data_IF_546960789656
#
_entry.id   IF_546960789656
#
_cell.length_a   1.000
_cell.length_b   1.000
_cell.length_c   1.000
_cell.angle_alpha   90.00
_cell.angle_beta   90.00
_cell.angle_gamma   90.00
#
_symmetry.space_group_name_H-M   'P 1'
#
loop_
_entity.id
_entity.type
_entity.pdbx_description
1 polymer ?
#
# COMPACT_ATOMS: atom_id res chain seq x y z
N UNK A 1 -11.74 26.13 -34.41
CA UNK A 1 -12.79 26.73 -34.29
C UNK A 1 -12.32 28.07 -33.52
N UNK A 2 -12.40 28.92 -34.16
CA UNK A 2 -11.84 30.42 -33.44
C UNK A 2 -12.81 31.41 -32.98
N UNK A 3 -12.42 31.66 -31.60
CA UNK A 3 -12.77 32.96 -30.55
C UNK A 3 -12.87 33.91 -31.34
N UNK A 4 -14.32 34.72 -30.84
CA UNK A 4 -14.03 36.12 -31.84
C UNK A 4 -14.46 37.27 -30.84
N UNK A 5 -14.50 36.99 -29.39
CA UNK A 5 -14.38 37.57 -28.18
C UNK A 5 -13.49 37.01 -27.07
N UNK A 6 -12.88 37.89 -25.74
CA UNK A 6 -11.90 37.53 -25.02
C UNK A 6 -12.63 36.51 -24.34
N UNK A 7 -14.02 36.45 -23.72
CA UNK A 7 -14.14 35.65 -22.69
C UNK A 7 -14.42 34.43 -23.73
N UNK A 8 -14.89 34.23 -25.00
CA UNK A 8 -15.30 33.29 -25.94
C UNK A 8 -13.46 32.05 -25.64
N UNK A 9 -12.55 33.19 -25.67
CA UNK A 9 -11.03 32.16 -25.72
C UNK A 9 -11.09 31.94 -24.79
N UNK A 10 -11.16 32.33 -23.44
CA UNK A 10 -11.44 31.91 -21.82
C UNK A 10 -11.83 30.77 -21.65
N UNK A 11 -13.11 30.52 -22.15
CA UNK A 11 -13.98 29.83 -22.16
C UNK A 11 -13.42 28.38 -22.54
N UNK A 12 -12.99 28.56 -23.96
CA UNK A 12 -12.07 27.27 -24.61
C UNK A 12 -10.83 27.01 -24.24
N UNK A 13 -10.46 27.72 -23.74
CA UNK A 13 -8.92 27.75 -23.35
C UNK A 13 -9.33 26.84 -21.58
N UNK A 14 -10.45 27.10 -21.25
CA UNK A 14 -10.83 26.23 -19.57
C UNK A 14 -11.20 24.43 -19.84
N UNK A 15 -12.18 24.50 -21.55
CA UNK A 15 -12.15 23.45 -21.96
C UNK A 15 -11.52 22.61 -22.46
N UNK A 16 -10.08 22.89 -22.89
CA UNK A 16 -9.07 22.66 -23.34
C UNK A 16 -8.29 21.75 -22.75
N UNK A 17 -8.58 22.63 -21.62
CA UNK A 17 -6.97 22.35 -20.29
C UNK A 17 -7.97 20.98 -19.65
N UNK A 18 -9.22 20.70 -19.69
CA UNK A 18 -9.91 19.55 -19.53
C UNK A 18 -9.92 18.57 -20.17
N UNK A 19 -8.98 18.74 -21.57
CA UNK A 19 -9.08 17.90 -22.47
C UNK A 19 -10.56 17.45 -23.28
N UNK A 20 -11.35 18.39 -23.01
CA UNK A 20 -12.55 17.92 -23.65
C UNK A 20 -12.70 18.92 -24.74
N UNK A 21 -13.22 17.97 -26.01
CA UNK A 21 -13.43 18.40 -27.51
C UNK A 21 -14.29 19.61 -27.47
N UNK A 22 -14.15 21.02 -27.83
CA UNK A 22 -15.35 21.95 -28.40
C UNK A 22 -15.95 21.28 -29.03
N UNK A 23 -17.16 21.83 -28.43
CA UNK A 23 -18.72 21.90 -29.24
C UNK A 23 -19.61 22.83 -29.36
N UNK A 24 -19.79 23.69 -30.13
CA UNK A 24 -20.91 24.90 -29.84
C UNK A 24 -22.41 24.64 -29.17
N UNK A 25 -22.66 22.99 -29.63
CA UNK A 25 -23.95 22.46 -29.43
C UNK A 25 -24.29 22.34 -28.29
N UNK A 26 -23.18 22.04 -27.67
CA UNK A 26 -22.70 21.40 -25.82
C UNK A 26 -22.89 22.41 -25.14
N UNK A 27 -23.56 22.73 -24.72
CA UNK A 27 -24.03 23.95 -23.25
C UNK A 27 -23.20 23.27 -21.78
N UNK A 28 -22.51 22.16 -21.97
CA UNK A 28 -22.57 21.89 -20.64
C UNK A 28 -20.83 21.27 -20.33
N UNK A 29 -20.18 21.87 -21.58
CA UNK A 29 -18.72 21.58 -21.66
C UNK A 29 -17.82 22.40 -20.42
N UNK A 30 -18.31 23.69 -20.09
CA UNK A 30 -17.51 24.46 -19.67
C UNK A 30 -17.66 24.00 -17.66
N UNK A 31 -18.83 23.35 -17.33
CA UNK A 31 -19.18 22.99 -16.38
C UNK A 31 -18.40 21.64 -16.41
N UNK A 32 -17.93 20.66 -17.03
CA UNK A 32 -17.47 19.75 -17.18
C UNK A 32 -16.07 19.85 -17.09
N UNK A 33 -15.23 20.46 -17.92
CA UNK A 33 -14.56 21.42 -17.74
C UNK A 33 -13.83 21.91 -16.18
N UNK A 34 -15.02 22.91 -15.55
CA UNK A 34 -14.42 22.92 -14.51
C UNK A 34 -14.46 21.91 -12.83
N UNK A 35 -15.19 20.84 -13.53
CA UNK A 35 -15.14 19.83 -12.15
C UNK A 35 -14.43 18.62 -12.91
N UNK A 36 -13.97 18.48 -14.10
CA UNK A 36 -12.46 17.75 -14.39
C UNK A 36 -11.47 18.82 -13.78
N UNK A 37 -11.06 19.53 -13.84
CA UNK A 37 -9.95 20.52 -13.27
C UNK A 37 -9.50 20.96 -11.68
N UNK A 38 -10.93 20.81 -11.48
CA UNK A 38 -11.04 20.73 -9.40
C UNK A 38 -10.95 19.27 -9.10
N UNK A 39 -11.51 17.99 -10.06
CA UNK A 39 -11.33 16.65 -9.40
C UNK A 39 -9.91 16.22 -9.79
N UNK A 40 -9.20 16.80 -10.69
CA UNK A 40 -7.43 16.44 -11.14
C UNK A 40 -7.12 17.38 -10.26
N UNK A 41 -6.60 18.07 -9.86
CA UNK A 41 -6.30 19.33 -8.60
C UNK A 41 -5.38 19.59 -9.27
N UNK A 42 -5.99 21.09 -10.14
CA UNK A 42 -5.22 21.50 -11.25
C UNK A 42 -3.78 22.09 -11.23
N UNK A 43 -2.91 21.19 -12.33
CA UNK A 43 -2.09 21.51 -12.46
C UNK A 43 -1.45 22.86 -13.21
N UNK A 44 -0.99 23.70 -11.67
CA UNK A 44 -0.49 24.77 -11.71
C UNK A 44 -0.70 25.81 -10.23
N UNK A 45 0.01 24.89 -9.63
CA UNK A 45 0.39 26.01 -7.95
C UNK A 45 0.45 25.19 -6.76
N UNK A 46 1.85 24.76 -6.92
CA UNK A 46 2.52 24.58 -5.59
C UNK A 46 2.16 26.32 -4.70
N UNK A 47 1.52 26.37 -3.94
CA UNK A 47 0.86 27.29 -3.02
C UNK A 47 0.06 26.92 -2.22
N UNK A 48 0.99 26.48 -1.01
CA UNK A 48 -0.09 26.31 0.45
C UNK A 48 -1.31 27.33 0.68
N UNK A 49 -2.23 26.78 0.77
CA UNK A 49 -3.75 27.65 1.79
C UNK A 49 -4.77 26.31 2.47
N UNK A 50 -4.14 26.12 3.77
CA UNK A 50 -4.72 24.85 4.30
C UNK A 50 -6.55 24.85 4.53
N UNK A 51 -7.04 23.76 3.89
CA UNK A 51 -8.44 23.54 3.85
C UNK A 51 -9.21 22.11 3.11
N UNK A 52 -8.54 20.80 4.45
CA UNK A 52 -8.72 19.74 4.09
C UNK A 52 -10.03 19.37 3.48
N UNK A 53 -10.32 18.10 2.39
CA UNK A 53 -11.10 16.80 2.15
C UNK A 53 -11.01 15.95 1.27
N UNK A 54 -9.97 15.72 1.28
CA UNK A 54 -9.84 14.36 0.47
C UNK A 54 -8.41 13.84 0.51
N UNK A 55 -8.70 12.69 0.63
CA UNK A 55 -6.91 11.84 0.83
C UNK A 55 -6.97 11.60 -0.93
N UNK A 56 -5.14 12.12 -0.80
CA UNK A 56 -4.60 11.99 -2.20
C UNK A 56 -5.36 10.31 -2.63
N UNK A 57 -5.36 10.84 -4.45
CA UNK A 57 -5.08 9.44 -5.24
C UNK A 57 -3.88 8.59 -4.64
N UNK A 58 -4.21 7.16 -4.85
CA UNK A 58 -2.49 6.51 -4.61
C UNK A 58 -2.43 6.17 -2.61
N UNK A 59 -2.72 6.59 -1.95
CA UNK A 59 -3.00 7.03 -0.50
C UNK A 59 -3.78 6.02 0.00
N UNK A 60 -3.14 5.07 0.88
CA UNK A 60 -3.68 3.73 1.34
C UNK A 60 -3.99 4.55 2.93
N UNK A 61 -5.56 3.80 3.74
CA UNK A 61 -5.65 3.89 4.67
C UNK A 61 -6.78 2.73 5.19
N UNK A 62 -6.63 1.88 6.41
CA UNK A 62 -7.68 1.19 6.99
C UNK A 62 -8.91 2.03 7.15
N UNK A 63 -9.93 0.68 7.36
CA UNK A 63 -11.22 1.12 7.08
C UNK A 63 -11.47 0.16 8.40
N UNK A 64 -12.56 0.44 9.31
CA UNK A 64 -13.27 -0.48 10.28
C UNK A 64 -14.29 -1.43 9.71
N UNK A 65 -14.84 -1.23 8.58
CA UNK A 65 -15.60 -1.89 7.68
C UNK A 65 -15.14 -2.58 6.22
N UNK A 66 -15.90 -3.88 5.78
CA UNK A 66 -15.26 -4.42 5.56
C UNK A 66 -15.23 -4.40 3.99
N UNK A 67 -15.70 -3.28 3.46
CA UNK A 67 -16.17 -2.79 2.33
C UNK A 67 -15.90 -1.52 2.28
N UNK A 68 -14.77 -0.55 1.51
CA UNK A 68 -14.61 0.71 1.85
C UNK A 68 -15.22 2.08 0.84
N UNK A 69 -15.62 2.95 1.07
CA UNK A 69 -16.56 3.96 0.76
C UNK A 69 -16.27 3.84 -0.77
N UNK A 70 -17.49 4.59 -1.39
CA UNK A 70 -17.13 4.86 -3.02
C UNK A 70 -15.55 5.74 -3.30
N UNK A 71 -15.13 5.10 -4.15
CA UNK A 71 -13.88 5.91 -4.26
C UNK A 71 -12.41 5.52 -3.73
N UNK A 72 -13.06 3.76 -3.12
CA UNK A 72 -11.55 3.41 -2.72
C UNK A 72 -11.49 2.07 -3.01
N UNK A 73 -10.53 1.14 -3.15
CA UNK A 73 -10.42 -0.10 -3.81
C UNK A 73 -9.69 -0.90 -2.69
N UNK A 74 -10.19 -1.80 -2.40
CA UNK A 74 -9.28 -2.91 -1.58
C UNK A 74 -8.49 -3.20 -1.95
N UNK A 75 -7.21 -2.73 -1.76
CA UNK A 75 -5.66 -3.73 -1.83
C UNK A 75 -5.66 -5.44 -1.52
N UNK A 76 -6.42 -5.83 -2.26
CA UNK A 76 -6.64 -7.59 -2.02
C UNK A 76 -5.09 -7.47 -3.64
N UNK A 77 -4.68 -7.41 -4.39
CA UNK A 77 -4.04 -7.33 -5.29
C UNK A 77 -4.71 -7.77 -6.93
N UNK A 78 -5.68 -7.08 -6.85
CA UNK A 78 -6.38 -7.14 -8.04
C UNK A 78 -5.87 -6.15 -9.18
N UNK A 79 -6.19 -6.83 -10.66
CA UNK A 79 -5.84 -6.06 -11.48
C UNK A 79 -6.92 -5.27 -11.91
N UNK A 80 -6.99 -3.57 -12.40
CA UNK A 80 -7.68 -2.52 -12.36
C UNK A 80 -7.37 -1.96 -14.12
N UNK A 81 -8.45 -1.39 -14.34
CA UNK A 81 -8.06 -0.69 -15.54
C UNK A 81 -7.27 0.39 -15.70
N UNK A 82 -6.13 0.69 -16.26
CA UNK A 82 -5.80 1.73 -16.61
C UNK A 82 -6.24 2.78 -17.03
N UNK A 83 -7.22 2.47 -17.67
CA UNK A 83 -8.21 3.86 -18.23
C UNK A 83 -9.13 4.26 -17.34
N UNK A 84 -9.86 3.43 -16.54
CA UNK A 84 -10.82 3.59 -15.89
C UNK A 84 -10.25 4.12 -14.40
N UNK A 85 -8.84 3.92 -14.12
CA UNK A 85 -8.34 4.50 -12.87
C UNK A 85 -7.03 5.40 -13.72
N UNK A 86 -7.10 6.07 -14.17
CA UNK A 86 -6.13 6.92 -14.81
C UNK A 86 -4.97 7.70 -13.84
N UNK A 87 -5.30 8.47 -13.16
CA UNK A 87 -5.15 9.09 -11.87
C UNK A 87 -4.41 8.26 -11.31
N UNK A 88 -5.46 7.38 -10.65
CA UNK A 88 -4.13 5.95 -9.83
C UNK A 88 -2.93 5.36 -10.59
N UNK A 89 -3.17 5.17 -12.02
CA UNK A 89 -1.94 4.39 -12.72
C UNK A 89 -0.94 5.63 -12.70
N UNK A 90 -1.49 6.67 -12.62
CA UNK A 90 -0.50 7.73 -12.94
C UNK A 90 0.40 7.60 -11.52
N UNK A 91 0.01 7.59 -10.41
CA UNK A 91 0.35 7.28 -9.16
C UNK A 91 1.37 6.63 -8.77
N UNK A 92 0.83 5.40 -8.71
CA UNK A 92 1.44 4.03 -8.64
C UNK A 92 2.02 3.09 -9.40
N UNK A 93 2.00 3.24 -11.06
CA UNK A 93 2.33 2.77 -11.64
C UNK A 93 2.21 1.15 -11.72
N UNK A 94 3.10 0.35 -12.20
CA UNK A 94 2.55 -1.02 -12.18
C UNK A 94 3.79 -1.60 -11.00
N UNK A 95 4.25 -0.87 -9.88
CA UNK A 95 5.16 -1.37 -8.42
C UNK A 95 4.25 -2.38 -7.94
N UNK A 96 2.93 -2.46 -7.95
CA UNK A 96 2.71 -3.47 -7.30
C UNK A 96 2.16 -4.99 -8.51
N UNK A 97 2.62 -5.15 -9.45
CA UNK A 97 2.65 -5.52 -10.41
C UNK A 97 1.98 -5.51 -11.73
N UNK A 98 2.46 -5.94 -12.65
CA UNK A 98 1.17 -5.37 -14.38
C UNK A 98 0.58 -5.49 -14.86
N UNK A 99 -0.12 -5.97 -14.25
CA UNK A 99 -1.46 -6.64 -14.90
C UNK A 99 -1.59 -7.58 -15.84
N UNK A 100 -1.88 -7.32 -16.94
CA UNK A 100 -1.76 -7.30 -18.16
C UNK A 100 -0.73 -7.14 -19.03
N UNK A 101 -0.10 -6.62 -18.20
CA UNK A 101 0.88 -5.27 -19.32
C UNK A 101 0.66 -4.10 -19.92
N UNK A 102 -0.63 -4.29 -20.83
CA UNK A 102 -1.02 -3.64 -21.39
C UNK A 102 -2.35 -2.88 -21.31
N UNK A 103 -3.26 -2.89 -20.56
CA UNK A 103 -4.54 -2.36 -20.24
C UNK A 103 -4.88 -2.11 -18.80
N UNK A 104 -4.44 -2.72 -17.65
CA UNK A 104 -4.13 -2.98 -16.82
C UNK A 104 -3.33 -3.09 -15.69
N UNK A 105 -2.77 -2.97 -14.61
CA UNK A 105 -2.08 -2.81 -13.15
C UNK A 105 -2.69 -3.29 -12.26
N UNK A 106 -1.35 -4.13 -11.21
CA UNK A 106 -2.10 -4.58 -9.65
C UNK A 106 -2.02 -3.30 -9.23
N UNK A 107 -3.41 -3.62 -7.93
CA UNK A 107 -3.26 -2.93 -6.53
C UNK A 107 -1.99 -3.46 -5.53
N UNK A 108 -2.02 -2.57 -4.25
CA UNK A 108 -1.13 -3.60 -3.50
C UNK A 108 -1.92 -5.03 -2.88
N UNK A 109 -1.61 -5.76 -2.32
CA UNK A 109 -1.98 -6.70 -1.96
C UNK A 109 -1.45 -6.40 -0.40
N UNK A 110 -2.51 -6.65 0.66
CA UNK A 110 -1.77 -5.78 2.12
C UNK A 110 -2.88 -6.77 2.74
N UNK A 111 -3.47 -7.98 2.43
CA UNK A 111 -4.22 -8.72 3.52
C UNK A 111 -3.20 -9.41 4.22
N UNK A 112 -3.33 -9.47 5.39
CA UNK A 112 -2.78 -10.11 6.43
C UNK A 112 -1.30 -9.56 6.62
N UNK A 113 -0.66 -8.30 6.46
CA UNK A 113 0.66 -8.04 6.04
C UNK A 113 0.70 -7.21 7.25
N UNK A 114 1.87 -6.92 7.65
CA UNK A 114 2.58 -5.76 8.34
C UNK A 114 2.94 -4.66 7.76
N UNK A 115 2.38 -3.11 7.33
CA UNK A 115 3.21 -2.19 7.20
C UNK A 115 4.63 -1.56 7.75
N UNK A 116 5.72 -1.58 7.24
CA UNK A 116 6.62 -0.59 7.61
C UNK A 116 7.07 0.22 6.91
N UNK A 117 7.89 1.65 7.38
CA UNK A 117 7.94 2.50 6.35
C UNK A 117 9.04 2.35 6.05
N UNK A 118 8.94 2.72 3.99
CA UNK A 118 10.18 2.40 3.20
C UNK A 118 11.20 3.37 3.93
N UNK A 119 12.55 2.96 3.56
CA UNK A 119 13.52 3.28 4.52
C UNK A 119 14.33 4.29 3.88
N UNK A 120 14.20 4.32 2.71
CA UNK A 120 14.49 5.29 1.83
C UNK A 120 15.77 6.60 2.57
N UNK A 121 16.63 5.63 2.44
CA UNK A 121 18.09 6.04 2.86
C UNK A 121 18.62 6.67 4.57
N UNK A 122 17.51 5.87 5.24
CA UNK A 122 17.91 5.70 6.63
C UNK A 122 18.47 5.12 7.57
N UNK A 123 19.15 3.73 6.25
CA UNK A 123 19.74 2.69 6.88
C UNK A 123 19.40 1.66 8.40
N UNK A 124 17.97 1.33 8.59
CA UNK A 124 17.70 0.91 9.19
C UNK A 124 16.88 -0.40 8.85
N UNK A 125 16.82 -0.59 7.17
CA UNK A 125 16.53 -1.44 6.54
C UNK A 125 17.26 -1.31 5.17
N UNK A 126 18.24 -1.46 5.66
CA UNK A 126 19.55 -1.30 4.30
C UNK A 126 19.17 -2.39 3.59
N UNK A 127 19.17 -1.43 2.21
CA UNK A 127 18.82 -2.37 1.22
C UNK A 127 17.38 -2.70 0.61
N UNK A 128 16.35 -2.92 1.44
CA UNK A 128 15.78 -3.46 0.84
C UNK A 128 14.28 -2.34 -0.22
N UNK A 129 13.65 -3.00 -0.70
CA UNK A 129 13.24 -2.49 -2.46
C UNK A 129 11.51 -2.01 -1.60
N UNK A 130 11.34 -0.52 -2.75
CA UNK A 130 10.37 -0.32 -2.59
C UNK A 130 9.20 -1.61 -2.53
N UNK A 131 8.29 -1.74 -1.84
CA UNK A 131 6.91 -2.49 -2.36
C UNK A 131 7.19 -3.82 -1.90
N UNK A 132 8.63 -4.55 -1.62
CA UNK A 132 8.90 -5.54 -1.85
C UNK A 132 8.15 -5.84 -0.37
N UNK A 133 8.06 -7.61 -0.29
CA UNK A 133 7.63 -8.27 0.44
C UNK A 133 8.58 -9.16 1.19
N UNK A 134 8.57 -9.40 2.85
CA UNK A 134 9.43 -10.25 3.61
C UNK A 134 8.82 -10.98 4.00
N UNK A 135 8.99 -12.16 4.58
CA UNK A 135 8.55 -13.22 5.71
C UNK A 135 8.76 -12.58 7.21
N UNK A 136 8.02 -13.22 7.78
CA UNK A 136 8.49 -13.02 9.54
C UNK A 136 10.03 -13.41 9.72
N UNK A 137 10.43 -13.00 10.68
CA UNK A 137 11.89 -12.79 11.10
C UNK A 137 11.97 -12.79 12.68
N UNK A 138 12.73 -13.84 13.44
CA UNK A 138 13.00 -13.22 14.50
C UNK A 138 14.57 -13.08 14.93
N UNK A 139 14.63 -11.64 15.76
CA UNK A 139 16.06 -11.46 16.20
C UNK A 139 17.19 -12.41 16.38
N UNK A 140 18.33 -12.74 15.62
CA UNK A 140 19.05 -13.76 15.94
C UNK A 140 19.54 -13.84 17.33
N UNK A 141 18.90 -14.92 18.40
CA UNK A 141 19.81 -14.85 19.49
C UNK A 141 20.15 -16.53 19.95
N UNK A 142 20.67 -16.92 21.28
CA UNK A 142 21.33 -17.82 21.49
C UNK A 142 20.89 -18.39 22.98
N UNK A 143 20.23 -19.62 23.67
CA UNK A 143 20.48 -20.28 24.45
C UNK A 143 21.65 -21.03 24.96
N UNK A 144 21.60 -20.96 26.43
CA UNK A 144 23.16 -21.05 27.13
C UNK A 144 22.53 -22.49 27.94
N UNK A 145 22.30 -23.63 28.02
CA UNK A 145 21.81 -24.68 29.05
C UNK A 145 23.57 -25.41 29.08
N UNK A 146 23.33 -25.68 31.06
CA UNK A 146 24.12 -26.20 31.39
C UNK A 146 23.49 -27.66 32.02
N UNK A 147 24.00 -28.91 31.78
CA UNK A 147 23.29 -29.92 32.39
C UNK A 147 24.43 -30.67 33.33
N UNK A 148 24.66 -30.53 34.08
CA UNK A 148 25.66 -31.67 34.80
C UNK A 148 24.73 -33.39 34.89
N UNK A 149 25.05 -34.21 34.06
CA UNK A 149 24.62 -35.21 34.35
C UNK A 149 25.78 -36.11 35.08
N UNK A 150 26.02 -36.76 36.12
CA UNK A 150 26.56 -37.90 36.88
C UNK A 150 26.06 -38.76 37.15
N UNK A 151 26.27 -40.03 36.78
CA UNK A 151 25.93 -41.37 37.55
C UNK A 151 27.03 -41.89 38.89
N UNK A 152 26.47 -41.76 39.64
CA UNK A 152 27.39 -42.42 40.80
C UNK A 152 26.95 -44.34 40.40
N UNK A 153 28.21 -44.95 40.08
CA UNK A 153 28.25 -46.37 39.83
C UNK A 153 28.00 -46.87 41.66
N UNK A 154 27.71 -47.57 42.15
CA UNK A 154 27.50 -47.98 43.42
C UNK A 154 28.05 -49.62 42.93
N UNK A 155 29.47 -49.26 43.76
CA UNK A 155 30.31 -50.36 43.59
C UNK A 155 31.95 -49.95 43.02
N UNK A 156 31.77 -49.14 42.33
CA UNK A 156 33.46 -48.70 41.48
C UNK A 156 34.46 -47.61 42.67
N UNK A 157 35.43 -49.08 42.98
CA UNK A 157 36.58 -48.27 43.28
C UNK A 157 37.73 -47.55 42.36
N UNK A 158 37.68 -46.47 41.81
CA UNK A 158 38.56 -46.44 41.20
C UNK A 158 37.81 -44.53 40.37
N UNK A 159 38.60 -43.68 40.29
CA UNK A 159 38.42 -42.46 39.75
C UNK A 159 38.08 -42.27 38.23
N UNK A 160 36.65 -42.72 37.82
CA UNK A 160 36.12 -42.52 36.29
C UNK A 160 34.84 -42.23 36.36
N UNK A 161 34.65 -40.73 36.50
CA UNK A 161 33.48 -40.62 36.11
C UNK A 161 33.25 -40.40 34.25
N UNK A 162 31.88 -41.11 34.17
CA UNK A 162 31.75 -41.32 32.72
C UNK A 162 30.79 -40.15 32.23
N UNK A 163 31.10 -39.40 31.63
CA UNK A 163 30.06 -38.10 30.99
C UNK A 163 29.32 -38.48 30.10
N UNK A 164 28.05 -38.66 30.17
CA UNK A 164 27.01 -39.01 28.88
C UNK A 164 26.59 -37.97 28.34
N UNK A 165 27.21 -37.33 27.04
CA UNK A 165 26.32 -36.58 26.19
C UNK A 165 24.80 -36.61 25.49
N UNK A 166 23.90 -36.56 26.03
CA UNK A 166 22.39 -36.92 25.54
C UNK A 166 21.33 -35.52 24.59
N UNK A 167 21.46 -35.24 23.45
CA UNK A 167 21.10 -34.29 22.98
C UNK A 167 19.34 -34.76 23.49
N UNK A 168 19.03 -33.82 24.40
CA UNK A 168 17.49 -33.37 24.35
C UNK A 168 17.26 -32.35 23.87
N UNK A 169 16.45 -32.31 22.80
CA UNK A 169 15.41 -31.43 22.48
C UNK A 169 14.52 -30.88 23.01
N UNK A 170 14.17 -29.73 22.67
CA UNK A 170 12.61 -29.05 24.02
C UNK A 170 11.77 -29.64 22.78
N UNK A 171 10.50 -29.42 23.51
CA UNK A 171 9.34 -29.13 22.93
C UNK A 171 9.03 -28.19 21.77
N UNK A 172 8.27 -28.50 20.78
CA UNK A 172 7.58 -26.66 20.28
C UNK A 172 6.92 -26.51 20.59
N UNK A 173 6.83 -25.04 21.00
CA UNK A 173 6.30 -24.18 21.71
C UNK A 173 5.89 -22.94 20.37
N UNK A 174 4.54 -22.26 20.27
CA UNK A 174 4.20 -21.27 19.42
C UNK A 174 3.19 -21.62 18.93
N UNK A 175 2.95 -21.23 17.69
CA UNK A 175 2.30 -21.73 16.33
C UNK A 175 3.02 -21.43 15.02
N UNK A 176 1.87 -21.28 13.94
CA UNK A 176 2.18 -21.63 12.67
C UNK A 176 3.46 -20.45 12.29
N UNK A 177 2.88 -18.74 13.27
CA UNK A 177 3.29 -17.56 12.77
C UNK A 177 3.82 -17.11 13.72
N UNK A 178 4.83 -16.30 13.75
CA UNK A 178 5.63 -15.05 15.01
C UNK A 178 4.42 -13.79 14.52
N UNK A 179 4.15 -13.86 15.31
CA UNK A 179 2.48 -12.23 15.62
C UNK A 179 2.48 -11.75 16.78
N UNK A 180 2.48 -10.40 17.26
CA UNK A 180 2.25 -9.77 18.06
C UNK A 180 0.37 -9.99 18.31
N UNK A 181 -0.32 -9.32 19.14
CA UNK A 181 -1.94 -9.10 19.40
C UNK A 181 -2.28 -7.82 18.43
N UNK A 182 -2.63 -8.23 17.05
CA UNK A 182 -3.09 -7.32 16.41
C UNK A 182 -4.99 -7.79 16.13
N UNK A 183 -5.58 -6.45 15.04
CA UNK A 183 -6.75 -6.49 14.68
C UNK A 183 -6.76 -6.24 13.52
N UNK A 184 -7.65 -7.18 12.93
CA UNK A 184 -7.96 -7.10 11.42
C UNK A 184 -8.99 -5.81 10.82
N UNK A 185 -8.38 -5.04 9.74
CA UNK A 185 -8.66 -3.71 9.38
C UNK A 185 -8.71 -3.95 7.71
N UNK A 186 -10.19 -3.42 7.30
CA UNK A 186 -9.65 -3.66 5.79
C UNK A 186 -8.60 -2.70 4.94
N UNK A 187 -7.47 -2.59 4.18
CA UNK A 187 -6.98 -2.08 3.91
C UNK A 187 -7.06 -1.17 2.69
N UNK A 188 -7.37 -0.18 2.10
CA UNK A 188 -8.07 0.35 0.34
C UNK A 188 -7.12 0.98 0.39
N UNK A 189 -7.05 1.87 -0.90
CA UNK A 189 -6.40 2.76 -1.86
C UNK A 189 -7.04 3.93 -2.13
N UNK A 190 -7.09 4.79 -2.20
CA UNK A 190 -7.72 5.89 -2.79
C UNK A 190 -8.22 6.04 -4.68
N UNK A 191 -8.68 5.36 -4.86
CA UNK A 191 -8.58 5.14 -6.67
C UNK A 191 -9.27 6.50 -7.35
N UNK A 192 -10.47 6.64 -7.01
CA UNK A 192 -10.68 8.25 -7.94
C UNK A 192 -11.79 9.09 -6.22
N UNK A 193 -12.10 10.42 -6.86
CA UNK A 193 -13.17 11.33 -6.01
C UNK A 193 -14.49 10.91 -7.02
N UNK A 194 -15.76 10.48 -5.98
CA UNK A 194 -16.84 10.42 -6.20
C UNK A 194 -17.42 12.01 -6.94
N UNK A 195 -17.64 11.55 -8.00
CA UNK A 195 -18.83 12.72 -8.63
C UNK A 195 -19.79 13.31 -7.84
N UNK A 196 -20.41 14.44 -7.20
CA UNK A 196 -21.39 14.17 -6.22
C UNK A 196 -23.09 14.18 -6.88
N UNK A 197 -23.51 12.96 -6.20
CA UNK A 197 -24.81 12.68 -7.18
C UNK A 197 -25.83 13.48 -7.26
N UNK A 198 -26.15 13.98 -8.49
CA UNK A 198 -27.01 14.81 -8.76
C UNK A 198 -28.31 14.40 -7.89
N UNK A 199 -29.12 15.63 -6.81
CA UNK A 199 -30.09 15.58 -5.81
C UNK A 199 -31.19 15.89 -6.76
#
# INVERSE_FOLDING_TARGET
MQCNTPVASEVLNVVLAANIAPDRQDDTQLLQAINTLIANGGSGGSGGNGGGSGAEIGSVTAFAMPTPPEGWLVCDGSAVSRTDYADLFAAIGTVWGDGDEITTFNLPDLRGEFIRGFDAGREADAGREFASWQADEFKRHTHTYTRRSGTAEAGSSGPGSRTNLETLNTSETGGDETRPRNIAMTYAIKAFYPVAASA
#
